data_IF_921627890399
#
_entry.id   IF_921627890399
#
_cell.length_a   1.000
_cell.length_b   1.000
_cell.length_c   1.000
_cell.angle_alpha   90.00
_cell.angle_beta   90.00
_cell.angle_gamma   90.00
#
_symmetry.space_group_name_H-M   'P 1'
#
loop_
_entity.id
_entity.type
_entity.pdbx_description
1 polymer ?
#
# COMPACT_ATOMS: atom_id res chain seq x y z
N UNK A 1 42.10 75.38 2.43
CA UNK A 1 41.63 75.65 3.64
C UNK A 1 40.09 74.87 3.58
N UNK A 2 39.62 73.99 4.36
CA UNK A 2 39.62 73.65 5.55
C UNK A 2 39.08 72.37 6.15
N UNK A 3 39.63 71.97 7.16
CA UNK A 3 39.47 70.34 7.72
C UNK A 3 38.00 70.27 8.41
N UNK A 4 37.00 69.64 8.57
CA UNK A 4 36.07 69.35 9.52
C UNK A 4 35.52 68.05 9.01
N UNK A 5 36.41 66.80 9.66
CA UNK A 5 35.91 66.39 10.79
C UNK A 5 34.10 65.77 10.93
N UNK A 6 33.40 64.83 11.22
CA UNK A 6 33.90 63.17 11.90
C UNK A 6 32.92 62.35 12.17
N UNK A 7 32.91 61.53 12.02
CA UNK A 7 31.84 60.12 12.13
C UNK A 7 31.52 58.89 11.66
N UNK A 8 32.28 57.82 11.93
CA UNK A 8 31.60 56.48 12.45
C UNK A 8 30.68 56.13 11.21
N UNK A 9 31.06 55.17 10.62
CA UNK A 9 31.18 53.49 11.26
C UNK A 9 29.33 53.29 10.89
N UNK A 10 29.19 52.18 9.85
CA UNK A 10 28.03 51.03 9.57
C UNK A 10 27.68 50.96 8.36
N UNK A 11 29.14 49.48 7.92
CA UNK A 11 28.56 48.55 7.09
C UNK A 11 26.36 48.08 7.67
N UNK A 12 25.77 48.25 6.75
CA UNK A 12 24.80 47.76 6.15
C UNK A 12 24.56 47.66 4.53
N UNK A 13 24.49 45.92 4.21
CA UNK A 13 23.66 45.63 3.42
C UNK A 13 22.90 45.81 2.36
N UNK A 14 23.55 45.83 1.39
CA UNK A 14 22.42 46.21 -0.06
C UNK A 14 21.19 45.61 -0.02
N UNK A 15 19.94 45.87 0.15
CA UNK A 15 18.36 45.65 -0.14
C UNK A 15 18.58 44.38 -1.55
N UNK A 16 18.91 43.66 -1.48
CA UNK A 16 18.33 42.64 -2.85
C UNK A 16 17.08 42.06 -2.21
N UNK A 17 16.03 43.03 -2.98
CA UNK A 17 14.06 41.98 -3.12
C UNK A 17 14.17 41.23 -4.12
N UNK A 18 13.88 39.74 -4.05
CA UNK A 18 13.69 39.14 -5.18
C UNK A 18 12.66 38.75 -5.07
N UNK A 19 11.92 39.64 -6.34
CA UNK A 19 10.47 39.37 -6.69
C UNK A 19 10.23 37.88 -6.90
N UNK A 20 9.03 37.63 -6.72
CA UNK A 20 7.89 36.37 -7.68
C UNK A 20 8.50 34.65 -7.36
N UNK A 21 7.83 33.92 -6.63
CA UNK A 21 7.68 32.57 -6.67
C UNK A 21 6.73 32.12 -6.15
N UNK A 22 5.34 32.59 -7.19
CA UNK A 22 3.90 31.42 -6.96
C UNK A 22 4.81 30.20 -6.40
N UNK A 23 4.59 29.32 -5.10
CA UNK A 23 4.51 28.08 -5.11
C UNK A 23 3.42 27.48 -4.68
N UNK A 24 2.93 26.60 -5.52
CA UNK A 24 1.76 25.72 -5.74
C UNK A 24 2.55 24.77 -4.32
N UNK A 25 1.16 24.82 -3.31
CA UNK A 25 1.45 23.47 -2.48
C UNK A 25 1.52 21.99 -3.16
N UNK A 26 2.28 21.97 -3.91
CA UNK A 26 2.72 20.12 -4.38
C UNK A 26 4.02 20.21 -3.53
N UNK A 27 4.03 19.62 -2.60
CA UNK A 27 4.28 18.55 -2.01
C UNK A 27 4.25 18.07 -0.14
N UNK A 28 4.31 16.68 0.02
CA UNK A 28 4.68 16.49 1.72
C UNK A 28 3.36 16.52 2.44
N UNK A 29 2.54 15.45 2.22
CA UNK A 29 2.60 14.43 3.55
C UNK A 29 3.18 13.07 3.10
N UNK A 30 4.85 13.05 3.06
CA UNK A 30 5.22 11.78 2.80
C UNK A 30 5.82 11.96 4.36
N UNK A 31 5.41 11.05 5.15
CA UNK A 31 6.46 10.42 6.68
C UNK A 31 5.46 10.31 7.72
N UNK A 32 4.49 9.51 7.57
CA UNK A 32 4.38 8.83 9.03
C UNK A 32 5.36 7.21 8.60
N UNK A 33 6.05 6.97 9.76
CA UNK A 33 7.18 5.89 9.71
C UNK A 33 6.04 4.81 10.08
N UNK A 34 5.85 3.88 9.50
CA UNK A 34 6.38 2.73 9.86
C UNK A 34 6.35 2.23 11.13
N UNK A 35 5.18 1.60 11.58
CA UNK A 35 4.43 0.26 11.82
C UNK A 35 3.62 -0.20 11.19
N UNK A 36 3.91 -0.86 10.05
CA UNK A 36 2.94 -1.90 9.49
C UNK A 36 4.07 -2.96 8.87
N UNK A 37 4.24 -3.62 10.69
CA UNK A 37 5.28 -4.80 10.60
C UNK A 37 3.96 -5.77 10.14
N UNK A 38 4.05 -6.41 9.04
CA UNK A 38 3.65 -7.42 8.28
C UNK A 38 2.78 -7.71 8.16
N UNK A 39 1.59 -6.51 7.54
CA UNK A 39 0.39 -6.97 7.19
C UNK A 39 0.58 -7.54 5.66
N UNK A 40 0.23 -9.14 5.99
CA UNK A 40 0.64 -10.10 5.00
C UNK A 40 -0.72 -9.73 3.91
N UNK A 41 -0.58 -9.27 2.99
CA UNK A 41 -1.52 -8.86 1.71
C UNK A 41 -2.43 -10.42 1.91
N UNK A 42 -3.33 -10.41 2.28
CA UNK A 42 -4.67 -11.07 2.83
C UNK A 42 -5.56 -11.12 1.24
N UNK A 43 -5.42 -12.19 1.15
CA UNK A 43 -6.33 -12.10 -0.31
C UNK A 43 -7.88 -12.57 0.37
N UNK A 44 -9.48 -11.95 0.03
CA UNK A 44 -10.39 -11.76 0.09
C UNK A 44 -11.01 -13.02 -0.68
N UNK A 45 -11.44 -13.89 -0.05
CA UNK A 45 -12.02 -15.23 -1.20
C UNK A 45 -13.40 -14.85 -1.21
N UNK A 46 -14.25 -14.43 -0.79
CA UNK A 46 -15.65 -13.75 -1.59
C UNK A 46 -15.19 -12.85 -2.59
N UNK A 47 -14.50 -11.82 -2.70
CA UNK A 47 -13.83 -10.60 -3.76
C UNK A 47 -12.84 -10.49 -4.27
N UNK A 48 -12.28 -11.78 -4.36
CA UNK A 48 -10.71 -11.89 -4.86
C UNK A 48 -11.04 -12.43 -6.27
N UNK A 49 -10.85 -12.36 -7.16
CA UNK A 49 -10.37 -12.86 -8.54
C UNK A 49 -9.30 -14.10 -8.91
N UNK A 50 -9.80 -15.18 -9.91
CA UNK A 50 -9.08 -16.14 -9.83
C UNK A 50 -7.83 -16.23 -10.35
N UNK A 51 -7.43 -14.54 -10.96
CA UNK A 51 -5.54 -14.58 -11.41
C UNK A 51 -5.41 -14.21 -10.12
N UNK A 52 -5.80 -13.37 -9.02
CA UNK A 52 -5.14 -12.91 -8.10
C UNK A 52 -5.08 -14.03 -6.82
N UNK A 53 -5.93 -14.93 -6.69
CA UNK A 53 -5.97 -16.09 -6.05
C UNK A 53 -5.10 -17.13 -6.98
N UNK A 54 -4.76 -16.69 -7.50
CA UNK A 54 -3.74 -17.61 -8.57
C UNK A 54 -1.83 -17.29 -8.30
N UNK A 55 -2.19 -15.87 -8.42
CA UNK A 55 -1.05 -15.32 -7.72
C UNK A 55 -0.89 -15.34 -6.29
N UNK A 56 -1.37 -15.07 -5.41
CA UNK A 56 -1.00 -15.17 -4.37
C UNK A 56 -0.96 -16.17 -3.36
N UNK A 57 -1.54 -16.94 -3.92
CA UNK A 57 -1.73 -18.63 -2.97
C UNK A 57 -1.29 -19.65 -3.77
N UNK A 58 0.00 -20.37 -2.82
CA UNK A 58 1.24 -20.84 -3.64
C UNK A 58 0.53 -22.12 -3.57
N UNK A 59 0.92 -22.83 -5.05
CA UNK A 59 0.12 -24.03 -5.19
C UNK A 59 -1.50 -24.33 -5.32
N UNK A 60 -1.71 -22.98 -5.93
CA UNK A 60 -3.35 -22.96 -6.61
C UNK A 60 -3.01 -22.00 -7.88
N UNK A 61 -2.94 -22.86 -8.79
CA UNK A 61 -3.55 -22.51 -10.09
C UNK A 61 -4.31 -21.99 -10.92
N UNK A 62 -4.42 -21.35 -11.83
CA UNK A 62 -5.66 -20.88 -12.20
C UNK A 62 -7.04 -21.69 -12.75
N UNK A 63 -6.70 -23.10 -12.65
CA UNK A 63 -8.03 -24.25 -11.92
C UNK A 63 -8.41 -24.29 -11.26
N UNK A 64 -7.52 -24.06 -10.22
CA UNK A 64 -8.00 -24.16 -8.67
C UNK A 64 -8.76 -23.02 -8.07
N UNK A 65 -8.16 -21.38 -8.81
CA UNK A 65 -8.86 -20.23 -8.35
C UNK A 65 -10.11 -20.28 -9.33
N UNK A 66 -10.15 -21.08 -10.53
CA UNK A 66 -11.83 -21.07 -10.79
C UNK A 66 -12.68 -21.81 -9.36
N UNK A 67 -12.28 -22.91 -9.39
CA UNK A 67 -13.17 -24.11 -8.60
C UNK A 67 -13.29 -23.20 -7.55
N UNK A 68 -12.81 -22.17 -6.82
CA UNK A 68 -12.88 -21.05 -5.59
C UNK A 68 -14.09 -20.36 -6.17
N UNK A 69 -14.23 -19.90 -7.42
CA UNK A 69 -15.30 -18.74 -7.82
C UNK A 69 -16.35 -19.83 -8.29
N UNK A 70 -16.59 -20.57 -8.93
CA UNK A 70 -17.70 -21.68 -9.44
C UNK A 70 -18.48 -22.47 -7.88
N UNK A 71 -17.67 -22.53 -6.68
CA UNK A 71 -17.62 -22.58 -5.71
C UNK A 71 -18.99 -22.08 -5.06
N UNK A 72 -18.16 -20.44 -4.66
CA UNK A 72 -18.92 -19.39 -4.27
C UNK A 72 -20.35 -19.06 -5.12
N UNK A 73 -20.33 -19.56 -6.20
CA UNK A 73 -21.65 -19.14 -7.54
C UNK A 73 -22.53 -20.38 -7.03
N UNK A 74 -22.03 -21.41 -6.80
CA UNK A 74 -22.96 -22.76 -6.91
C UNK A 74 -23.25 -22.49 -5.03
N UNK A 75 -22.73 -22.38 -4.21
CA UNK A 75 -22.93 -23.05 -2.91
C UNK A 75 -23.20 -21.40 -2.05
N UNK A 76 -22.53 -20.41 -2.81
CA UNK A 76 -22.56 -19.29 -1.97
C UNK A 76 -20.97 -19.05 -1.48
N UNK A 77 -21.19 -17.89 -0.89
CA UNK A 77 -20.02 -16.76 -0.30
C UNK A 77 -19.46 -17.76 0.95
N UNK A 78 -18.37 -17.82 0.72
CA UNK A 78 -17.53 -18.08 2.30
C UNK A 78 -17.75 -17.85 3.58
N UNK A 79 -17.87 -18.19 4.06
CA UNK A 79 -18.17 -17.62 5.72
C UNK A 79 -16.96 -18.55 6.71
N UNK A 80 -16.08 -19.61 6.60
CA UNK A 80 -14.84 -19.86 7.28
C UNK A 80 -13.84 -20.09 6.06
N UNK A 81 -12.66 -19.67 5.99
CA UNK A 81 -11.74 -19.70 5.43
C UNK A 81 -10.75 -21.51 5.26
N UNK A 82 -11.53 -22.20 6.22
CA UNK A 82 -11.54 -23.58 6.28
C UNK A 82 -12.66 -24.44 4.99
N UNK A 83 -13.32 -23.87 4.86
CA UNK A 83 -14.69 -24.13 3.72
C UNK A 83 -13.86 -24.56 2.44
N UNK A 84 -12.09 -23.72 2.16
CA UNK A 84 -11.74 -23.89 1.03
C UNK A 84 -11.34 -25.78 0.71
N UNK A 85 -12.19 -26.57 1.83
CA UNK A 85 -11.77 -27.62 1.89
C UNK A 85 -12.69 -28.83 1.22
N UNK A 86 -13.73 -27.99 0.88
CA UNK A 86 -15.47 -28.10 -0.28
C UNK A 86 -14.99 -28.12 -1.73
N UNK A 87 -14.08 -27.35 -2.18
CA UNK A 87 -13.69 -26.93 -3.57
C UNK A 87 -12.70 -27.98 -3.54
N UNK A 88 -13.02 -28.49 -4.75
CA UNK A 88 -12.72 -29.59 -5.96
C UNK A 88 -11.36 -29.03 -6.14
N UNK A 89 -10.09 -30.05 -5.48
CA UNK A 89 -8.58 -29.86 -5.77
C UNK A 89 -7.93 -29.16 -4.75
N UNK A 90 -8.26 -28.86 -3.48
CA UNK A 90 -8.01 -28.28 -2.32
C UNK A 90 -7.92 -29.21 -1.37
N UNK A 91 -6.85 -29.96 -0.99
CA UNK A 91 -6.72 -30.63 0.01
C UNK A 91 -6.42 -29.96 1.18
N UNK A 92 -5.90 -30.31 2.13
CA UNK A 92 -5.78 -30.28 3.51
C UNK A 92 -4.43 -29.80 3.94
N UNK A 93 -3.46 -30.57 3.26
CA UNK A 93 -2.07 -29.94 2.96
C UNK A 93 -1.84 -28.29 2.38
N UNK A 94 -2.72 -28.37 1.10
CA UNK A 94 -2.46 -27.13 0.63
C UNK A 94 -3.32 -26.02 1.32
N UNK A 95 -5.02 -26.59 1.55
CA UNK A 95 -5.56 -25.55 2.89
C UNK A 95 -4.65 -25.06 3.77
N UNK A 96 -4.29 -25.78 4.54
CA UNK A 96 -3.38 -25.33 5.96
C UNK A 96 -2.06 -24.40 5.40
N UNK A 97 -1.24 -24.10 4.18
CA UNK A 97 -0.35 -23.18 3.86
C UNK A 97 -1.31 -22.17 3.42
N UNK A 98 -2.46 -21.99 2.77
CA UNK A 98 -3.20 -20.60 1.97
C UNK A 98 -3.79 -19.84 2.83
N UNK A 99 -4.51 -21.13 3.99
CA UNK A 99 -5.13 -20.06 5.39
C UNK A 99 -4.57 -19.10 5.97
N UNK A 100 -3.43 -19.02 6.18
CA UNK A 100 -2.75 -17.82 6.67
C UNK A 100 -2.50 -16.72 5.92
N UNK A 101 -3.05 -16.58 4.34
CA UNK A 101 -3.12 -15.85 3.83
C UNK A 101 -4.36 -15.18 3.07
N UNK A 102 -5.36 -15.60 4.18
CA UNK A 102 -6.45 -15.51 3.62
C UNK A 102 -7.74 -14.77 4.18
N UNK A 103 -8.61 -14.28 3.77
CA UNK A 103 -9.67 -13.36 4.34
C UNK A 103 -10.63 -14.10 3.82
N UNK A 104 -12.00 -13.25 4.45
CA UNK A 104 -13.61 -13.34 3.83
C UNK A 104 -14.52 -12.09 3.14
#
# INVERSE_FOLDING_TARGET
MTRQQLTIFVLLFATFSPLTQATTPKQAEKKIEAVQEQLADKVNLNTADAATLAAQLNGVGLRKAQAIIEYREKYGLFTDVKQLIEVPGFGESLVSRVVGKLTL
#
